data_IF_408364937290
#
_entry.id   IF_408364937290
#
_cell.length_a   1.000
_cell.length_b   1.000
_cell.length_c   1.000
_cell.angle_alpha   90.00
_cell.angle_beta   90.00
_cell.angle_gamma   90.00
#
_symmetry.space_group_name_H-M   'P 1'
#
loop_
_entity.id
_entity.type
_entity.pdbx_description
1 polymer ?
#
# COMPACT_ATOMS: atom_id res chain seq x y z
N UNK A 1 -12.83 1.32 -0.53
CA UNK A 1 -11.46 0.72 -1.27
C UNK A 1 -11.38 2.28 -2.05
N UNK A 2 -9.98 2.93 -2.43
CA UNK A 2 -10.04 4.20 -3.31
C UNK A 2 -9.42 3.16 -4.71
N UNK A 3 -10.35 3.29 -5.35
CA UNK A 3 -9.62 2.89 -6.85
C UNK A 3 -10.75 3.20 -7.96
N UNK A 4 -10.02 3.72 -9.34
CA UNK A 4 -10.63 4.26 -10.15
C UNK A 4 -11.51 3.30 -10.88
N UNK A 5 -12.88 3.10 -11.26
CA UNK A 5 -13.64 2.22 -11.86
C UNK A 5 -14.17 2.71 -13.30
N UNK A 6 -13.47 2.12 -14.43
CA UNK A 6 -13.86 2.24 -15.52
C UNK A 6 -15.73 0.89 -16.40
N UNK A 7 -16.12 1.63 -17.05
CA UNK A 7 -16.76 1.04 -17.91
C UNK A 7 -16.21 0.19 -18.81
N UNK A 8 -16.27 -0.72 -18.89
CA UNK A 8 -15.67 -1.84 -19.52
C UNK A 8 -16.04 -1.92 -20.94
N UNK A 9 -17.09 -1.94 -21.34
CA UNK A 9 -18.03 -1.24 -23.12
C UNK A 9 -17.66 -0.01 -23.18
N UNK A 10 -17.43 0.78 -22.45
CA UNK A 10 -17.29 2.36 -22.93
C UNK A 10 -16.28 2.96 -22.89
N UNK A 11 -15.32 2.82 -21.52
CA UNK A 11 -13.81 3.21 -21.27
C UNK A 11 -14.48 4.01 -20.29
N UNK A 12 -15.33 4.73 -20.21
CA UNK A 12 -15.53 6.07 -19.30
C UNK A 12 -15.59 5.54 -17.55
N UNK A 13 -14.96 7.12 -17.34
CA UNK A 13 -14.84 6.98 -15.90
C UNK A 13 -15.90 6.75 -14.77
N UNK A 14 -16.23 5.76 -14.23
CA UNK A 14 -17.70 5.60 -13.52
C UNK A 14 -17.08 6.43 -12.39
N UNK A 15 -16.86 6.54 -11.46
CA UNK A 15 -16.43 7.35 -10.23
C UNK A 15 -15.51 8.15 -9.99
N UNK A 16 -15.77 9.45 -11.03
CA UNK A 16 -14.43 10.65 -11.62
C UNK A 16 -14.94 11.79 -10.61
N UNK A 17 -16.43 11.63 -9.84
CA UNK A 17 -16.29 12.80 -8.93
C UNK A 17 -15.92 12.82 -7.58
N UNK A 18 -16.20 13.70 -6.61
CA UNK A 18 -15.70 13.37 -5.49
C UNK A 18 -16.42 13.10 -4.59
N UNK A 19 -17.81 13.09 -5.01
CA UNK A 19 -19.03 11.90 -4.42
C UNK A 19 -18.93 10.62 -4.49
N UNK A 20 -18.22 9.94 -5.68
CA UNK A 20 -17.92 8.51 -6.12
C UNK A 20 -16.87 7.85 -5.40
N UNK A 21 -15.26 8.72 -5.45
CA UNK A 21 -13.98 8.64 -5.31
C UNK A 21 -14.27 8.60 -3.45
N UNK A 22 -13.95 7.73 -3.08
CA UNK A 22 -13.49 7.74 -1.75
C UNK A 22 -11.84 7.97 -1.76
N UNK A 23 -12.08 9.90 -1.15
CA UNK A 23 -10.51 9.94 -0.77
C UNK A 23 -10.49 9.69 0.80
N UNK A 24 -9.35 9.33 0.78
CA UNK A 24 -8.67 9.16 2.47
C UNK A 24 -8.67 10.40 3.09
N UNK A 25 -9.19 10.21 4.47
CA UNK A 25 -9.08 11.88 5.32
C UNK A 25 -8.36 11.56 6.35
N UNK A 26 -7.43 12.29 7.53
CA UNK A 26 -6.74 11.89 7.95
C UNK A 26 -7.61 11.19 9.64
N UNK A 27 -8.36 11.47 9.33
CA UNK A 27 -9.31 10.26 10.35
C UNK A 27 -9.44 8.82 9.84
N UNK A 28 -8.75 8.37 8.72
CA UNK A 28 -8.57 7.19 7.76
C UNK A 28 -7.27 6.49 8.12
N UNK A 29 -6.23 7.45 8.57
CA UNK A 29 -5.08 7.17 8.53
C UNK A 29 -4.82 6.56 10.29
N UNK A 30 -3.69 6.00 10.42
CA UNK A 30 -3.29 5.59 11.83
C UNK A 30 -2.35 6.55 12.31
N UNK A 31 -1.90 6.75 13.62
CA UNK A 31 -0.49 7.30 14.03
C UNK A 31 0.50 7.13 13.67
N UNK A 32 0.97 8.15 12.83
CA UNK A 32 2.60 7.75 12.56
C UNK A 32 3.74 7.67 13.43
N UNK A 33 4.35 6.98 13.87
CA UNK A 33 5.79 7.33 14.16
C UNK A 33 6.50 7.51 13.62
N UNK A 34 7.27 9.02 13.41
CA UNK A 34 8.77 8.96 12.72
C UNK A 34 9.96 9.59 13.22
N UNK A 35 10.83 8.72 12.23
CA UNK A 35 11.90 8.64 12.48
C UNK A 35 12.97 9.31 11.40
N UNK A 36 13.90 9.48 11.40
CA UNK A 36 15.23 9.41 10.13
C UNK A 36 16.47 8.80 10.11
N UNK A 37 16.96 8.54 9.37
CA UNK A 37 18.06 7.82 9.43
C UNK A 37 18.70 8.60 8.32
N UNK A 38 19.78 9.29 8.76
CA UNK A 38 20.65 10.05 7.83
C UNK A 38 22.04 9.95 7.46
N UNK A 39 21.61 10.16 5.87
CA UNK A 39 22.98 8.92 4.74
C UNK A 39 23.37 9.79 4.19
N UNK A 40 24.22 11.23 4.66
CA UNK A 40 24.70 12.22 3.91
C UNK A 40 25.50 11.99 2.53
N UNK A 41 25.57 12.37 1.04
CA UNK A 41 25.96 12.06 -0.03
C UNK A 41 27.79 12.41 0.82
N UNK A 42 28.66 12.00 0.09
CA UNK A 42 30.43 12.25 0.09
C UNK A 42 30.38 13.32 -0.83
N UNK A 43 29.79 13.33 -1.85
CA UNK A 43 30.04 14.22 -3.01
C UNK A 43 29.26 15.85 -3.50
N UNK A 44 28.48 15.82 -2.38
CA UNK A 44 27.68 16.67 -2.61
C UNK A 44 27.68 17.60 -1.92
N UNK A 45 27.49 19.11 -1.67
CA UNK A 45 28.17 20.26 -0.50
C UNK A 45 26.77 20.36 0.11
N UNK A 46 27.20 20.02 1.49
CA UNK A 46 26.17 19.57 2.60
C UNK A 46 25.80 18.50 2.74
N UNK A 47 25.88 17.36 1.59
CA UNK A 47 25.77 16.25 2.47
C UNK A 47 23.94 15.94 1.30
N UNK A 48 23.75 17.13 0.62
CA UNK A 48 22.59 16.79 0.13
C UNK A 48 21.83 15.90 -0.80
N UNK A 49 20.97 15.15 -0.42
CA UNK A 49 20.05 14.60 -1.55
C UNK A 49 18.63 14.75 -2.23
N UNK A 50 18.52 14.38 -3.52
CA UNK A 50 17.02 14.52 -3.53
C UNK A 50 16.30 13.33 -3.09
N UNK A 51 15.15 14.22 -2.49
CA UNK A 51 13.85 13.17 -1.29
C UNK A 51 12.78 13.28 -2.45
N UNK A 52 12.12 13.81 -3.67
CA UNK A 52 10.51 13.76 -3.89
C UNK A 52 10.33 13.21 -4.07
N UNK A 53 10.92 12.10 -3.67
CA UNK A 53 10.06 10.85 -4.19
C UNK A 53 10.08 9.93 -2.78
N UNK A 54 11.00 10.12 -1.92
CA UNK A 54 10.80 9.47 -0.58
C UNK A 54 9.60 8.81 0.21
N UNK A 55 9.03 9.51 0.01
CA UNK A 55 7.40 9.08 0.83
C UNK A 55 6.68 8.28 0.41
N UNK A 56 6.67 7.91 -1.57
CA UNK A 56 5.74 6.94 -1.88
C UNK A 56 7.13 5.70 -2.63
N UNK A 57 8.83 5.39 -2.73
CA UNK A 57 8.99 4.41 -3.17
C UNK A 57 8.73 3.42 -2.46
N UNK A 58 8.69 3.09 -0.87
CA UNK A 58 8.47 2.28 -0.29
C UNK A 58 7.60 1.65 0.21
N UNK A 59 6.12 2.79 0.01
CA UNK A 59 5.20 2.45 0.66
C UNK A 59 4.31 1.26 0.17
N UNK A 60 4.24 0.71 -1.10
CA UNK A 60 4.03 0.00 -1.46
C UNK A 60 4.45 -1.26 -0.87
N UNK A 61 5.83 -1.66 -0.76
CA UNK A 61 6.62 -2.45 -0.55
C UNK A 61 6.42 -2.75 0.96
N UNK A 62 6.71 -1.90 1.71
CA UNK A 62 6.65 -2.09 3.71
C UNK A 62 5.08 -2.59 4.01
N UNK A 63 4.20 -1.80 3.44
CA UNK A 63 2.77 -1.99 3.86
C UNK A 63 2.77 -4.03 3.53
N UNK A 64 3.31 -4.37 2.21
CA UNK A 64 2.82 -5.73 1.75
C UNK A 64 3.66 -6.39 2.66
N UNK A 65 4.87 -6.25 2.69
CA UNK A 65 5.73 -6.93 3.90
C UNK A 65 5.18 -7.40 5.53
N UNK A 66 4.93 -6.31 5.45
CA UNK A 66 3.83 -6.36 7.01
C UNK A 66 3.34 -6.95 6.71
N UNK A 67 2.29 -6.80 5.88
CA UNK A 67 1.18 -8.00 6.08
C UNK A 67 1.58 -9.47 5.80
N UNK A 68 2.56 -9.48 4.92
CA UNK A 68 2.59 -11.12 4.61
C UNK A 68 3.63 -11.37 6.09
N UNK A 69 3.96 -10.71 6.66
CA UNK A 69 4.79 -11.14 8.36
C UNK A 69 3.87 -11.41 9.05
N UNK A 70 2.72 -10.46 8.73
CA UNK A 70 1.50 -10.97 9.90
C UNK A 70 0.59 -12.05 9.79
N UNK A 71 0.77 -12.58 8.04
CA UNK A 71 0.30 -13.69 8.02
C UNK A 71 1.16 -14.83 7.94
N UNK A 72 2.52 -15.04 8.31
CA UNK A 72 3.57 -16.10 8.18
C UNK A 72 3.28 -17.33 8.85
N UNK A 73 2.78 -17.22 10.15
CA UNK A 73 1.96 -17.42 11.32
C UNK A 73 1.34 -19.07 10.41
N UNK A 74 0.44 -18.32 9.44
CA UNK A 74 -0.52 -19.36 8.97
C UNK A 74 -0.28 -19.90 7.29
N UNK A 75 1.40 -19.95 7.43
CA UNK A 75 1.69 -20.29 5.49
C UNK A 75 1.44 -19.36 4.66
N UNK A 76 0.78 -17.97 5.26
CA UNK A 76 0.21 -17.24 3.74
C UNK A 76 0.64 -16.12 3.27
N UNK A 77 1.28 -15.86 2.03
CA UNK A 77 1.69 -15.14 1.55
C UNK A 77 1.24 -14.61 0.23
N UNK A 78 1.37 -12.81 0.13
CA UNK A 78 0.41 -12.23 -0.78
C UNK A 78 1.34 -11.92 -2.18
N UNK A 79 1.17 -12.06 -3.10
CA UNK A 79 1.94 -11.78 -3.84
C UNK A 79 1.74 -10.80 -4.67
N UNK A 80 0.46 -10.42 -4.88
CA UNK A 80 -0.75 -9.25 -5.73
C UNK A 80 -1.29 -8.04 -4.86
N UNK A 81 -1.21 -6.56 -5.58
CA UNK A 81 -1.68 -5.65 -5.49
C UNK A 81 -2.68 -5.67 -6.16
N UNK A 82 -4.50 -4.59 -5.55
CA UNK A 82 -3.82 -4.18 -4.22
C UNK A 82 -4.73 -5.37 -3.02
N UNK A 83 -3.93 -5.12 -1.68
CA UNK A 83 -4.46 -6.22 -0.75
C UNK A 83 -5.50 -5.30 -0.07
N UNK A 84 -6.32 -6.57 0.23
CA UNK A 84 -7.89 -6.06 0.14
C UNK A 84 -8.22 -7.15 1.70
N UNK A 85 -9.08 -6.38 2.30
CA UNK A 85 -9.31 -7.72 3.24
C UNK A 85 -10.71 -9.06 2.74
N UNK A 86 -10.57 -8.36 1.38
CA UNK A 86 -11.46 -9.93 0.84
C UNK A 86 -10.41 -11.05 0.32
N UNK A 87 -8.90 -10.28 -0.23
CA UNK A 87 -7.85 -11.19 -0.61
C UNK A 87 -7.16 -11.63 0.77
N UNK A 88 -7.07 -11.00 1.85
CA UNK A 88 -6.18 -11.39 2.87
C UNK A 88 -7.45 -12.48 3.53
N UNK A 89 -8.68 -12.31 3.50
CA UNK A 89 -9.30 -13.17 4.09
C UNK A 89 -9.92 -14.57 3.31
N UNK A 90 -9.59 -14.78 1.68
CA UNK A 90 -9.25 -15.97 1.08
C UNK A 90 -7.97 -16.54 0.97
N UNK A 91 -6.68 -16.13 1.06
CA UNK A 91 -5.79 -16.77 1.32
C UNK A 91 -6.00 -17.56 2.58
N UNK A 92 -6.54 -16.87 3.59
CA UNK A 92 -6.32 -17.31 5.10
C UNK A 92 -7.45 -18.56 4.94
N UNK A 93 -8.72 -18.64 4.06
CA UNK A 93 -9.74 -19.70 4.27
C UNK A 93 -8.81 -21.02 3.40
N UNK A 94 -7.97 -20.32 2.45
CA UNK A 94 -7.49 -21.60 1.55
C UNK A 94 -6.23 -22.29 2.60
N UNK A 95 -5.54 -21.65 3.34
CA UNK A 95 -4.41 -21.87 4.00
C UNK A 95 -5.14 -22.93 5.02
N UNK A 96 -6.16 -22.92 5.57
CA UNK A 96 -7.08 -23.26 6.42
C UNK A 96 -7.82 -24.57 6.02
N UNK A 97 -7.76 -25.07 4.67
CA UNK A 97 -8.88 -26.14 3.68
C UNK A 97 -7.72 -27.13 3.30
N UNK A 98 -5.90 -27.03 3.37
CA UNK A 98 -5.35 -27.16 2.70
C UNK A 98 -4.64 -28.30 4.06
N UNK A 99 -4.43 -27.57 5.28
CA UNK A 99 -4.13 -28.00 6.60
C UNK A 99 -5.24 -28.80 7.22
#
# INVERSE_FOLDING_TARGET
MVELVYDRETGQLVNGTMVDYFMPTAADLPTFELDHLETPSPVTPFGIKGVGEGGTIAAAAAITNAVCDALSPFGVELDRLPITAESIWRALADARAKG
#
